data_IF_215865437500
#
_entry.id   IF_215865437500
#
_cell.length_a   1.000
_cell.length_b   1.000
_cell.length_c   1.000
_cell.angle_alpha   90.00
_cell.angle_beta   90.00
_cell.angle_gamma   90.00
#
_symmetry.space_group_name_H-M   'P 1'
#
loop_
_entity.id
_entity.type
_entity.pdbx_description
1 polymer ?
#
# COMPACT_ATOMS: atom_id res chain seq x y z
N UNK A 1 -10.02 9.40 12.61
CA UNK A 1 -9.72 10.66 12.82
C UNK A 1 -10.62 11.77 12.67
N UNK A 2 -10.98 12.21 13.68
CA UNK A 2 -12.34 13.12 14.14
C UNK A 2 -11.44 14.41 14.14
N UNK A 3 -12.13 16.05 13.62
CA UNK A 3 -11.75 17.20 14.41
C UNK A 3 -11.66 17.63 15.77
N UNK A 4 -12.66 17.39 16.43
CA UNK A 4 -12.50 17.50 17.85
C UNK A 4 -11.15 16.50 18.66
N UNK A 5 -10.64 15.52 17.58
CA UNK A 5 -9.62 14.80 18.30
C UNK A 5 -8.17 15.54 18.00
N UNK A 6 -7.99 16.02 16.65
CA UNK A 6 -6.69 16.49 15.61
C UNK A 6 -7.03 18.04 16.79
N UNK A 7 -7.89 18.45 17.14
CA UNK A 7 -7.76 19.57 18.22
C UNK A 7 -6.75 19.48 19.58
N UNK A 8 -6.61 18.20 20.36
CA UNK A 8 -5.92 17.59 21.02
C UNK A 8 -4.70 17.12 20.69
N UNK A 9 -4.35 16.06 19.77
CA UNK A 9 -3.68 15.07 19.26
C UNK A 9 -3.14 15.32 17.88
N UNK A 10 -1.61 14.95 17.76
CA UNK A 10 -1.14 14.83 16.25
C UNK A 10 -1.83 13.06 15.76
N UNK A 11 -2.06 12.71 14.55
CA UNK A 11 -2.39 11.33 14.03
C UNK A 11 -0.79 11.22 13.12
N UNK A 12 -0.67 9.84 12.84
CA UNK A 12 -0.01 9.24 11.61
C UNK A 12 -0.54 9.23 10.69
N UNK A 13 0.11 9.30 9.65
CA UNK A 13 -0.85 8.52 8.23
C UNK A 13 -1.75 7.78 8.35
N UNK A 14 -2.62 7.29 7.71
CA UNK A 14 -3.65 6.67 7.40
C UNK A 14 -3.24 5.20 7.02
N UNK A 15 -3.83 4.13 8.14
CA UNK A 15 -2.66 2.84 8.20
C UNK A 15 -4.26 1.57 7.38
N UNK A 16 -5.04 2.08 7.79
CA UNK A 16 -7.04 1.83 7.71
C UNK A 16 -7.29 2.14 6.96
N UNK A 17 -8.46 1.97 6.69
CA UNK A 17 -9.46 2.45 5.96
C UNK A 17 -11.13 1.36 6.77
N UNK A 18 -12.36 1.99 7.55
CA UNK A 18 -13.38 0.97 7.64
C UNK A 18 -14.71 1.76 7.19
N UNK A 19 -15.57 1.44 7.65
CA UNK A 19 -17.14 1.78 7.36
C UNK A 19 -17.94 1.57 8.45
N UNK A 20 -18.96 2.56 8.58
CA UNK A 20 -19.72 2.29 9.69
C UNK A 20 -21.19 1.09 9.30
N UNK A 21 -21.64 0.49 9.68
CA UNK A 21 -22.55 -0.33 9.59
C UNK A 21 -23.83 -0.35 10.51
N UNK A 22 -24.96 -0.86 10.37
CA UNK A 22 -26.32 -1.10 10.96
C UNK A 22 -26.56 -2.10 11.39
N UNK A 23 -27.01 -2.84 12.52
CA UNK A 23 -27.08 -4.33 12.48
C UNK A 23 -28.87 -3.87 13.03
N UNK A 24 -29.93 -4.85 12.30
CA UNK A 24 -30.84 -5.24 13.52
C UNK A 24 -31.75 -6.41 13.26
N UNK A 25 -31.99 -6.69 14.29
CA UNK A 25 -32.64 -8.03 15.00
C UNK A 25 -33.04 -9.21 13.54
N UNK A 26 -32.41 -10.01 13.65
CA UNK A 26 -33.16 -11.30 12.42
C UNK A 26 -34.64 -10.96 12.13
N UNK A 27 -35.00 -11.28 11.25
CA UNK A 27 -36.62 -11.04 10.51
C UNK A 27 -37.28 -9.73 11.40
N UNK A 28 -36.76 -9.02 11.56
CA UNK A 28 -37.42 -7.73 11.82
C UNK A 28 -37.78 -6.70 10.32
N UNK A 29 -38.55 -6.36 10.26
CA UNK A 29 -39.52 -5.45 9.14
C UNK A 29 -38.41 -4.33 8.78
N UNK A 30 -37.45 -3.88 9.12
CA UNK A 30 -36.77 -2.58 9.30
C UNK A 30 -36.01 -2.81 8.17
N UNK A 31 -36.33 -1.52 7.05
CA UNK A 31 -35.59 -1.35 6.01
C UNK A 31 -34.39 -1.28 5.72
N UNK A 32 -33.73 -1.03 4.24
CA UNK A 32 -32.37 -0.79 3.97
C UNK A 32 -32.01 0.87 5.24
N UNK A 33 -30.91 1.01 5.68
CA UNK A 33 -30.39 1.89 6.18
C UNK A 33 -29.09 2.97 5.17
N UNK A 34 -29.40 3.91 4.97
CA UNK A 34 -28.49 4.16 3.70
C UNK A 34 -28.07 5.54 4.29
N UNK A 35 -28.07 5.83 4.96
CA UNK A 35 -27.70 7.32 5.79
C UNK A 35 -27.61 6.90 7.05
N UNK A 36 -26.76 7.93 8.04
CA UNK A 36 -27.04 8.07 9.21
C UNK A 36 -28.29 8.84 9.95
N UNK A 37 -29.24 9.75 8.94
CA UNK A 37 -30.05 10.66 9.89
C UNK A 37 -31.53 9.14 9.58
N UNK A 38 -31.11 7.98 8.47
CA UNK A 38 -32.43 7.20 8.65
C UNK A 38 -32.88 6.65 10.02
N UNK A 39 -31.65 6.48 11.06
CA UNK A 39 -31.81 5.80 12.03
C UNK A 39 -32.81 6.48 13.40
N UNK A 40 -32.89 8.15 12.62
CA UNK A 40 -33.61 8.75 13.97
C UNK A 40 -35.30 8.23 14.54
N UNK A 41 -35.34 7.37 13.70
CA UNK A 41 -36.90 7.10 14.00
C UNK A 41 -36.99 5.87 15.02
N UNK A 42 -35.45 5.14 15.14
CA UNK A 42 -35.97 3.84 16.00
C UNK A 42 -34.95 4.03 17.09
N UNK A 43 -35.18 3.04 18.20
CA UNK A 43 -34.65 3.10 19.85
C UNK A 43 -32.58 2.28 19.24
N UNK A 44 -31.75 3.31 18.98
CA UNK A 44 -30.68 2.94 18.44
C UNK A 44 -29.66 2.95 18.95
N UNK A 45 -28.81 1.63 19.62
CA UNK A 45 -27.90 1.36 20.60
C UNK A 45 -26.06 1.42 19.71
N UNK A 46 -25.20 1.77 20.87
CA UNK A 46 -24.24 2.56 20.30
C UNK A 46 -22.92 2.26 20.94
N UNK A 47 -21.85 1.88 21.24
CA UNK A 47 -20.96 2.22 21.96
C UNK A 47 -20.66 3.34 22.97
N UNK A 48 -20.49 3.49 23.92
CA UNK A 48 -20.01 4.75 24.46
C UNK A 48 -18.59 5.04 24.13
N UNK A 49 -18.12 6.41 23.73
CA UNK A 49 -17.18 7.51 23.68
C UNK A 49 -16.53 6.63 22.29
N UNK A 50 -17.48 5.87 21.09
CA UNK A 50 -17.23 5.99 20.00
C UNK A 50 -17.60 6.75 18.83
N UNK A 51 -17.21 7.00 17.79
CA UNK A 51 -17.68 8.11 16.77
C UNK A 51 -18.89 8.27 16.46
N UNK A 52 -19.61 7.39 16.55
CA UNK A 52 -21.04 6.98 16.57
C UNK A 52 -21.99 7.69 17.69
N UNK A 53 -21.26 7.11 18.99
CA UNK A 53 -21.96 7.91 19.87
C UNK A 53 -22.15 9.44 19.76
N UNK A 54 -20.75 10.21 19.79
CA UNK A 54 -20.77 11.89 19.46
C UNK A 54 -21.60 12.36 17.74
N UNK A 55 -21.35 11.48 17.06
CA UNK A 55 -21.98 11.79 15.92
C UNK A 55 -23.95 11.45 16.32
N UNK A 56 -24.39 10.43 16.40
CA UNK A 56 -25.66 10.17 17.30
C UNK A 56 -26.56 11.34 17.90
N UNK A 57 -25.21 11.47 18.78
CA UNK A 57 -25.51 12.66 19.79
C UNK A 57 -25.48 14.11 19.29
N UNK A 58 -24.71 14.64 18.65
CA UNK A 58 -24.60 15.77 17.76
C UNK A 58 -25.41 16.20 16.76
N UNK A 59 -25.59 15.47 15.85
CA UNK A 59 -26.33 15.14 14.51
C UNK A 59 -27.98 14.96 14.45
N UNK A 60 -28.33 13.85 15.48
CA UNK A 60 -29.78 13.44 15.72
C UNK A 60 -30.47 13.65 17.04
N UNK A 61 -29.59 13.96 17.99
CA UNK A 61 -30.36 14.21 19.41
C UNK A 61 -30.31 15.71 19.27
N UNK A 62 -29.06 16.39 19.59
CA UNK A 62 -29.07 18.08 19.75
C UNK A 62 -29.59 18.70 18.72
N UNK A 63 -29.80 18.06 17.67
CA UNK A 63 -30.66 18.78 16.54
C UNK A 63 -32.52 18.80 16.80
N UNK A 64 -32.49 17.81 17.47
CA UNK A 64 -33.77 17.33 17.63
C UNK A 64 -34.63 16.39 16.36
N UNK A 65 -33.85 16.01 15.73
CA UNK A 65 -34.30 14.85 14.72
C UNK A 65 -34.38 13.21 15.67
N UNK A 66 -33.69 12.89 16.48
CA UNK A 66 -34.37 11.94 17.22
C UNK A 66 -34.32 12.30 18.96
N UNK A 67 -35.13 11.77 19.18
CA UNK A 67 -35.31 12.04 21.41
C UNK A 67 -33.94 11.45 21.87
N UNK A 68 -33.38 12.07 22.48
CA UNK A 68 -32.88 11.34 23.56
C UNK A 68 -32.92 10.14 24.06
N UNK A 69 -34.50 9.87 24.26
CA UNK A 69 -34.46 8.49 24.72
C UNK A 69 -34.54 7.63 24.19
N UNK A 70 -33.98 7.64 23.12
CA UNK A 70 -34.13 6.31 21.96
C UNK A 70 -32.70 6.27 21.86
N UNK A 71 -31.96 7.31 21.98
CA UNK A 71 -29.89 6.57 21.94
C UNK A 71 -30.11 6.14 23.37
N UNK A 72 -29.22 5.05 23.13
CA UNK A 72 -28.80 3.96 24.25
C UNK A 72 -27.39 3.63 23.90
N UNK A 73 -26.53 4.27 25.08
CA UNK A 73 -24.91 3.68 24.82
C UNK A 73 -25.02 2.84 25.97
N UNK A 74 -23.60 1.86 25.00
CA UNK A 74 -23.09 0.97 26.14
C UNK A 74 -21.68 0.59 26.47
N UNK A 75 -20.94 0.13 27.67
CA UNK A 75 -19.89 0.21 27.56
C UNK A 75 -18.83 -0.63 26.40
N UNK A 76 -20.03 -1.81 25.84
CA UNK A 76 -19.54 -2.50 25.30
C UNK A 76 -20.24 -2.96 24.09
N UNK A 77 -20.11 -3.41 22.63
CA UNK A 77 -20.72 -3.70 21.42
C UNK A 77 -21.59 -5.06 21.60
N UNK A 78 -21.31 -6.06 22.41
CA UNK A 78 -21.55 -7.27 23.10
C UNK A 78 -22.65 -6.69 23.65
N UNK A 79 -23.01 -6.12 24.60
CA UNK A 79 -23.82 -5.96 25.11
C UNK A 79 -25.63 -5.11 24.69
N UNK A 80 -24.85 -3.84 23.46
CA UNK A 80 -25.89 -3.47 22.64
C UNK A 80 -26.68 -4.68 21.68
N UNK A 81 -25.59 -5.73 21.01
CA UNK A 81 -25.90 -6.65 20.38
C UNK A 81 -27.23 -7.12 21.11
N UNK A 82 -26.82 -8.03 22.30
CA UNK A 82 -27.46 -8.52 23.43
C UNK A 82 -28.71 -7.97 23.55
N UNK A 83 -29.35 -6.60 24.02
CA UNK A 83 -30.08 -5.56 23.73
C UNK A 83 -31.27 -5.97 22.59
N UNK A 84 -30.41 -5.88 21.47
CA UNK A 84 -30.87 -5.68 19.60
C UNK A 84 -31.01 -7.15 19.54
N UNK A 85 -30.57 -8.65 19.99
CA UNK A 85 -31.90 -9.37 19.79
C UNK A 85 -32.88 -9.69 21.23
N UNK A 86 -32.88 -9.12 21.84
CA UNK A 86 -33.68 -9.41 23.17
C UNK A 86 -35.26 -7.71 22.75
N UNK A 87 -34.96 -7.58 21.57
CA UNK A 87 -36.05 -6.26 21.29
C UNK A 87 -36.12 -4.91 21.72
N UNK A 88 -34.96 -4.97 23.01
CA UNK A 88 -34.70 -3.66 23.98
C UNK A 88 -34.33 -2.80 22.88
N UNK A 89 -33.50 -2.84 21.84
CA UNK A 89 -33.15 -1.46 21.33
C UNK A 89 -33.50 -2.14 19.32
N UNK A 90 -34.07 -1.21 18.65
CA UNK A 90 -34.30 -1.58 17.07
C UNK A 90 -33.11 -1.84 16.26
N UNK A 91 -32.17 -0.56 16.10
CA UNK A 91 -30.74 -0.80 15.99
C UNK A 91 -29.46 -0.80 16.66
N UNK A 92 -28.70 -1.22 16.64
CA UNK A 92 -26.89 -1.22 16.69
C UNK A 92 -26.32 -0.61 15.48
N UNK A 93 -25.58 0.61 16.09
CA UNK A 93 -24.34 1.26 15.12
C UNK A 93 -22.63 1.28 15.57
N UNK A 94 -22.21 0.59 14.53
CA UNK A 94 -20.86 0.23 15.15
C UNK A 94 -20.52 0.28 13.62
N UNK A 95 -18.65 -0.36 13.75
CA UNK A 95 -18.14 -0.43 12.85
C UNK A 95 -18.42 -1.77 11.66
N UNK A 96 -18.18 -1.97 10.23
CA UNK A 96 -18.40 -3.02 9.58
C UNK A 96 -18.01 -4.07 9.77
N UNK A 97 -16.81 -4.56 10.67
CA UNK A 97 -16.40 -5.79 10.31
C UNK A 97 -16.64 -6.46 11.76
N UNK A 98 -17.08 -5.60 12.72
CA UNK A 98 -17.44 -6.18 13.93
C UNK A 98 -19.16 -6.30 13.77
N UNK A 99 -19.68 -5.70 12.88
CA UNK A 99 -20.92 -6.19 12.46
C UNK A 99 -21.52 -7.67 11.83
N UNK A 100 -20.50 -7.75 10.60
CA UNK A 100 -20.30 -9.00 9.82
C UNK A 100 -19.81 -10.26 10.86
N UNK A 101 -19.44 -9.58 11.62
CA UNK A 101 -18.80 -10.73 12.89
C UNK A 101 -19.75 -11.22 13.89
N UNK A 102 -20.99 -9.93 14.20
CA UNK A 102 -21.97 -10.90 14.95
C UNK A 102 -23.29 -11.06 13.88
N UNK A 103 -23.51 -10.81 12.65
CA UNK A 103 -24.12 -11.46 11.81
C UNK A 103 -23.90 -12.91 11.36
N UNK A 104 -22.76 -13.03 11.52
CA UNK A 104 -22.12 -14.28 11.02
C UNK A 104 -22.62 -14.95 12.24
N UNK A 105 -22.97 -14.65 13.41
CA UNK A 105 -22.94 -15.62 14.60
C UNK A 105 -24.54 -15.80 14.57
N UNK A 106 -25.40 -15.14 13.95
CA UNK A 106 -26.72 -15.37 14.21
C UNK A 106 -27.49 -14.24 15.18
N UNK A 107 -29.07 -14.52 14.75
CA UNK A 107 -30.00 -13.58 15.49
C UNK A 107 -29.95 -12.13 15.10
N UNK A 108 -28.61 -11.61 14.26
CA UNK A 108 -29.33 -10.11 13.67
C UNK A 108 -28.48 -10.01 12.34
N UNK A 109 -28.86 -9.27 12.08
CA UNK A 109 -28.78 -8.88 10.33
C UNK A 109 -28.12 -7.52 9.88
N UNK A 110 -27.34 -7.37 9.20
CA UNK A 110 -26.47 -6.02 8.37
C UNK A 110 -28.16 -5.30 7.68
N UNK A 111 -28.33 -4.44 8.02
CA UNK A 111 -29.14 -3.68 7.23
C UNK A 111 -29.07 -2.32 6.77
N UNK A 112 -27.72 -1.86 7.37
CA UNK A 112 -26.61 -0.77 6.58
C UNK A 112 -25.52 -0.64 6.40
N UNK A 113 -24.97 -0.27 5.49
CA UNK A 113 -23.33 -0.28 5.54
C UNK A 113 -23.00 0.90 4.75
N UNK A 114 -21.68 1.51 4.77
CA UNK A 114 -21.15 2.45 4.16
C UNK A 114 -21.85 3.43 4.17
N UNK A 115 -22.28 4.42 5.45
CA UNK A 115 -21.99 5.22 5.89
C UNK A 115 -21.07 5.61 6.84
N UNK A 116 -20.58 6.81 7.09
CA UNK A 116 -19.15 7.22 7.87
C UNK A 116 -18.13 6.34 7.36
N UNK A 117 -17.48 6.80 6.47
CA UNK A 117 -15.85 6.63 6.24
C UNK A 117 -14.74 6.65 7.30
N UNK A 118 -14.46 5.98 7.94
CA UNK A 118 -13.74 6.05 9.23
C UNK A 118 -11.80 6.03 8.41
N UNK A 119 -11.22 6.94 8.84
CA UNK A 119 -9.40 6.67 8.69
C UNK A 119 -9.24 6.06 9.81
N UNK A 120 -8.69 5.46 9.72
CA UNK A 120 -7.41 5.11 11.10
C UNK A 120 -6.26 5.66 10.76
N UNK A 121 -5.59 6.24 11.78
CA UNK A 121 -4.33 6.71 11.90
C UNK A 121 -4.31 6.16 14.09
N UNK A 122 -2.65 6.29 13.83
CA UNK A 122 -1.69 6.11 15.65
C UNK A 122 -1.84 7.80 15.89
N UNK A 123 -2.87 7.86 17.05
CA UNK A 123 -2.91 9.47 17.53
C UNK A 123 -1.59 9.38 18.08
N UNK A 124 -0.68 10.40 18.49
CA UNK A 124 0.02 10.81 19.18
C UNK A 124 0.05 12.28 19.79
N UNK A 125 1.02 12.34 20.82
CA UNK A 125 0.85 13.77 22.01
C UNK A 125 1.00 15.30 20.38
N UNK A 126 0.19 15.81 21.13
CA UNK A 126 0.22 16.97 19.97
C UNK A 126 1.60 17.76 20.16
N UNK A 127 2.39 18.17 19.07
CA UNK A 127 3.76 18.83 19.23
C UNK A 127 4.98 17.65 18.86
N UNK A 128 4.48 16.25 18.64
CA UNK A 128 5.41 15.49 19.09
C UNK A 128 5.84 14.57 17.31
N UNK A 129 6.57 15.84 17.19
CA UNK A 129 6.90 15.72 15.28
C UNK A 129 7.69 14.69 15.43
N UNK A 130 8.69 14.63 15.99
CA UNK A 130 9.38 13.12 15.67
C UNK A 130 8.83 12.25 15.93
N UNK A 131 7.98 11.99 17.20
CA UNK A 131 7.51 10.50 17.04
C UNK A 131 5.94 10.60 16.01
N UNK A 132 5.60 11.27 15.78
CA UNK A 132 4.88 11.06 14.60
C UNK A 132 5.73 10.57 13.27
N UNK A 133 6.90 11.32 13.31
CA UNK A 133 7.32 10.93 11.98
C UNK A 133 8.04 9.80 11.98
N UNK A 134 8.56 8.73 13.32
CA UNK A 134 9.38 7.57 13.07
C UNK A 134 7.65 6.74 13.18
N UNK A 135 6.92 6.82 13.38
CA UNK A 135 5.47 6.29 13.64
C UNK A 135 5.32 5.72 11.76
N UNK A 136 5.31 7.36 11.42
CA UNK A 136 4.80 6.99 9.85
C UNK A 136 5.72 6.03 8.74
N UNK A 137 7.12 6.68 9.62
CA UNK A 137 7.97 5.66 8.63
C UNK A 137 7.76 4.06 8.85
N UNK A 138 7.62 3.28 10.21
CA UNK A 138 7.11 2.53 10.60
C UNK A 138 6.26 1.77 10.07
N UNK A 139 4.91 2.19 10.07
CA UNK A 139 3.91 2.18 9.31
C UNK A 139 4.09 1.95 7.65
N UNK A 140 4.96 3.12 7.31
CA UNK A 140 5.03 3.04 5.91
C UNK A 140 5.74 1.89 5.00
N UNK A 141 7.04 1.20 6.10
CA UNK A 141 7.85 0.58 6.17
C UNK A 141 6.83 -1.35 6.38
N UNK A 142 6.28 -1.04 6.89
CA UNK A 142 5.11 -2.40 7.14
C UNK A 142 4.13 -2.57 5.98
N UNK A 143 3.72 -1.52 5.55
CA UNK A 143 2.69 -1.06 4.41
C UNK A 143 3.30 -1.77 2.96
N UNK A 144 5.31 -1.39 3.22
CA UNK A 144 5.32 -1.90 1.86
C UNK A 144 6.38 -3.56 1.60
N UNK A 145 5.78 -3.54 2.82
CA UNK A 145 6.74 -5.13 3.06
C UNK A 145 5.15 -5.80 3.05
N UNK A 146 3.99 -5.54 2.85
CA UNK A 146 2.51 -6.11 2.21
C UNK A 146 2.47 -6.72 4.06
N UNK A 147 3.16 -6.45 5.06
CA UNK A 147 2.60 -7.10 6.43
C UNK A 147 1.30 -6.39 6.77
N UNK A 148 0.98 -5.11 6.91
CA UNK A 148 -0.15 -4.76 7.10
C UNK A 148 -1.12 -5.51 5.80
N UNK A 149 -0.79 -5.67 4.96
CA UNK A 149 -1.92 -6.64 3.94
C UNK A 149 -1.99 -8.35 4.42
N UNK A 150 -0.56 -8.65 5.05
CA UNK A 150 -1.02 -9.83 5.72
C UNK A 150 -1.59 -10.24 7.11
N UNK A 151 -1.78 -9.04 7.99
CA UNK A 151 -2.17 -8.61 9.01
C UNK A 151 -3.87 -8.37 9.03
N UNK A 152 -4.17 -7.90 7.87
CA UNK A 152 -5.45 -7.70 7.63
C UNK A 152 -6.00 -8.86 7.39
N UNK A 153 -5.70 -9.74 6.49
CA UNK A 153 -5.74 -11.52 5.68
C UNK A 153 -5.72 -12.12 7.71
N UNK A 154 -4.80 -12.36 8.20
CA UNK A 154 -4.72 -13.39 9.69
C UNK A 154 -5.71 -12.90 10.33
N UNK A 155 -5.97 -11.10 11.04
CA UNK A 155 -6.85 -10.66 11.94
C UNK A 155 -7.92 -10.30 11.82
N UNK A 156 -8.16 -10.07 10.52
CA UNK A 156 -9.49 -10.12 9.88
C UNK A 156 -10.13 -10.92 8.94
N UNK A 157 -9.63 -11.45 8.45
CA UNK A 157 -10.12 -12.73 7.43
C UNK A 157 -10.39 -11.63 6.17
N UNK A 158 -9.95 -10.63 5.76
CA UNK A 158 -10.52 -10.18 4.47
C UNK A 158 -9.22 -9.80 3.30
N UNK A 159 -9.66 -10.52 2.36
CA UNK A 159 -8.88 -10.37 0.85
C UNK A 159 -8.10 -9.20 0.81
N UNK A 160 -7.18 -9.32 0.29
CA UNK A 160 -5.98 -7.63 -0.03
C UNK A 160 -6.83 -7.01 -0.82
N UNK A 161 -7.70 -7.38 -1.90
CA UNK A 161 -8.45 -6.66 -2.61
C UNK A 161 -10.11 -5.76 -1.93
N UNK A 162 -10.57 -6.69 -0.71
CA UNK A 162 -11.59 -5.97 -0.18
C UNK A 162 -11.17 -4.79 0.98
N UNK A 163 -9.94 -4.45 0.97
CA UNK A 163 -9.18 -3.32 1.53
C UNK A 163 -9.55 -1.90 0.94
N UNK A 164 -10.46 -1.32 1.55
CA UNK A 164 -10.77 0.02 0.91
C UNK A 164 -9.47 0.70 0.47
N UNK A 165 -9.12 1.22 -0.61
CA UNK A 165 -7.90 1.98 -1.20
C UNK A 165 -7.55 2.76 0.02
N UNK A 166 -6.27 2.43 0.74
CA UNK A 166 -5.63 2.89 1.82
C UNK A 166 -5.74 4.36 0.53
N UNK A 167 -5.86 5.97 1.43
CA UNK A 167 -5.91 7.20 0.46
C UNK A 167 -4.21 7.39 0.36
N UNK A 168 -3.86 7.50 -1.44
CA UNK A 168 -2.43 8.20 -1.93
C UNK A 168 -2.39 9.53 -0.91
N UNK A 169 -0.89 9.06 -0.83
CA UNK A 169 -0.45 10.23 0.11
C UNK A 169 -1.50 11.73 -0.57
N UNK A 170 -1.52 12.52 0.03
CA UNK A 170 -2.16 13.51 0.31
C UNK A 170 -1.25 14.53 -0.52
N UNK A 171 -1.38 15.71 -1.56
CA UNK A 171 -0.12 16.60 -2.11
C UNK A 171 -0.05 17.42 -0.88
N UNK A 172 0.96 17.96 -1.01
CA UNK A 172 1.70 18.99 0.15
C UNK A 172 0.62 20.30 -0.21
N UNK A 173 0.02 21.05 0.29
CA UNK A 173 -0.58 22.24 -0.01
C UNK A 173 0.29 22.96 -0.90
N UNK A 174 -0.05 23.77 -2.08
CA UNK A 174 1.12 24.64 -2.64
C UNK A 174 1.13 25.80 -1.86
N UNK A 175 2.78 25.95 -1.59
CA UNK A 175 3.24 26.81 -0.57
C UNK A 175 2.31 28.74 -0.69
N UNK A 176 1.87 29.34 -0.17
CA UNK A 176 1.32 30.63 -0.27
C UNK A 176 2.20 31.40 -0.34
N UNK A 177 2.64 32.76 -0.59
CA UNK A 177 3.50 33.82 -1.02
C UNK A 177 3.85 34.32 -0.13
N UNK A 178 4.88 34.48 0.40
CA UNK A 178 5.80 35.11 1.46
C UNK A 178 4.97 36.28 2.38
N UNK A 179 4.32 36.72 3.24
CA UNK A 179 4.11 37.78 3.83
C UNK A 179 5.32 38.11 4.77
N UNK A 180 5.10 39.38 4.81
CA UNK A 180 6.85 40.36 5.52
C UNK A 180 6.62 39.74 6.81
N UNK A 181 7.97 39.43 7.18
CA UNK A 181 8.55 38.98 8.56
C UNK A 181 8.49 39.81 9.63
N UNK A 182 8.37 39.16 10.66
CA UNK A 182 8.70 40.00 12.10
C UNK A 182 10.13 38.68 12.42
N UNK A 183 11.22 39.49 13.08
CA UNK A 183 11.74 39.05 13.26
C UNK A 183 12.26 38.08 14.93
N UNK A 184 12.26 36.46 14.46
CA UNK A 184 12.52 35.89 15.53
C UNK A 184 14.09 35.02 15.84
N UNK A 185 14.10 35.08 17.42
CA UNK A 185 15.88 34.64 17.37
C UNK A 185 16.48 32.99 17.01
N UNK A 186 17.78 33.29 16.94
CA UNK A 186 18.06 32.18 15.92
C UNK A 186 17.47 30.32 16.72
N UNK A 187 16.71 29.85 15.79
CA UNK A 187 16.65 28.26 16.33
C UNK A 187 17.49 27.59 16.17
N UNK A 188 17.71 26.10 16.88
CA UNK A 188 18.87 25.68 16.51
C UNK A 188 18.90 24.79 15.35
N UNK A 189 20.03 24.79 14.54
CA UNK A 189 20.27 23.95 13.31
C UNK A 189 19.82 22.67 13.52
N UNK A 190 19.06 22.38 12.17
CA UNK A 190 18.23 20.91 12.52
C UNK A 190 19.41 20.13 12.21
N UNK A 191 19.39 18.75 12.68
CA UNK A 191 20.57 18.25 12.23
C UNK A 191 19.82 17.21 10.72
N UNK A 192 21.12 16.75 10.41
CA UNK A 192 21.20 16.52 8.92
C UNK A 192 20.54 14.92 9.02
N UNK A 193 19.29 15.14 8.30
CA UNK A 193 18.47 13.42 8.01
C UNK A 193 18.97 13.44 6.64
N UNK A 194 19.61 12.24 5.93
CA UNK A 194 19.51 11.49 4.91
C UNK A 194 18.35 10.96 4.80
N UNK A 195 17.68 11.08 3.46
CA UNK A 195 16.42 10.31 3.20
C UNK A 195 15.61 10.66 1.47
N UNK A 196 15.52 9.76 0.65
CA UNK A 196 15.80 9.19 -0.71
C UNK A 196 14.38 8.37 -1.28
N UNK A 197 13.41 9.67 -1.43
CA UNK A 197 11.88 8.68 -2.05
C UNK A 197 12.13 8.01 -3.83
N UNK A 198 11.51 7.30 -3.68
CA UNK A 198 11.38 6.77 -5.22
C UNK A 198 9.69 8.20 -5.92
N UNK A 199 10.15 8.25 -7.18
CA UNK A 199 8.91 9.31 -7.71
C UNK A 199 7.94 8.54 -8.75
N UNK A 200 9.43 7.85 -9.67
CA UNK A 200 8.64 7.03 -10.79
C UNK A 200 9.74 6.36 -12.17
N UNK A 201 9.35 5.35 -12.27
CA UNK A 201 10.38 4.50 -13.29
C UNK A 201 10.06 5.65 -14.65
N UNK A 202 11.40 6.31 -15.46
CA UNK A 202 11.87 6.59 -16.58
C UNK A 202 12.04 5.91 -17.93
N UNK A 203 12.58 4.85 -16.90
CA UNK A 203 12.09 3.75 -18.47
C UNK A 203 11.78 2.39 -17.83
N UNK A 204 12.11 1.21 -18.64
CA UNK A 204 11.80 -0.25 -18.01
C UNK A 204 10.62 -0.23 -16.69
N UNK A 205 9.53 0.11 -17.48
CA UNK A 205 8.66 -0.03 -16.09
C UNK A 205 7.88 -1.54 -15.88
N UNK A 206 8.67 -2.29 -14.63
CA UNK A 206 7.85 -3.59 -14.82
C UNK A 206 7.01 -3.69 -14.20
N UNK A 207 6.01 -2.88 -13.70
CA UNK A 207 4.66 -2.68 -13.21
C UNK A 207 4.92 -3.38 -11.73
N UNK A 208 5.91 -3.41 -10.84
CA UNK A 208 6.14 -3.73 -9.82
C UNK A 208 6.01 -5.71 -10.22
N UNK A 209 6.99 -6.01 -11.02
CA UNK A 209 6.89 -7.46 -11.24
C UNK A 209 5.71 -8.16 -11.80
N UNK A 210 4.80 -7.26 -12.27
CA UNK A 210 3.42 -7.99 -12.90
C UNK A 210 3.43 -8.19 -14.60
N UNK A 211 4.26 -7.30 -14.87
CA UNK A 211 4.88 -7.23 -16.47
C UNK A 211 6.46 -6.96 -16.59
N UNK A 212 7.14 -8.09 -16.33
CA UNK A 212 8.47 -7.40 -16.85
C UNK A 212 8.78 -7.57 -17.92
N UNK A 213 9.46 -6.73 -18.69
CA UNK A 213 9.93 -6.35 -19.61
C UNK A 213 10.66 -7.76 -20.57
N UNK A 214 10.53 -8.52 -21.95
CA UNK A 214 11.45 -9.28 -22.46
C UNK A 214 12.51 -8.71 -22.82
N UNK A 215 13.71 -9.26 -22.52
CA UNK A 215 14.91 -9.08 -23.07
C UNK A 215 15.90 -10.58 -23.61
N UNK A 216 16.54 -10.26 -24.20
CA UNK A 216 17.11 -11.28 -24.98
C UNK A 216 18.46 -11.48 -24.45
N UNK A 217 18.94 -12.86 -24.31
CA UNK A 217 20.14 -12.96 -23.47
C UNK A 217 21.21 -12.06 -23.91
N UNK A 218 21.90 -11.51 -22.99
CA UNK A 218 22.90 -10.23 -23.33
C UNK A 218 22.75 -9.01 -24.05
N UNK A 219 21.42 -8.84 -24.01
CA UNK A 219 20.80 -7.50 -24.25
C UNK A 219 21.39 -6.59 -23.39
N UNK A 220 22.02 -5.14 -24.20
CA UNK A 220 21.98 -4.14 -23.08
C UNK A 220 20.70 -3.89 -23.06
N UNK A 221 20.24 -2.57 -22.19
CA UNK A 221 19.52 -1.88 -21.87
C UNK A 221 19.99 -0.79 -20.63
N UNK A 222 18.89 0.50 -20.83
CA UNK A 222 19.46 1.57 -19.86
C UNK A 222 17.92 1.88 -19.09
N UNK A 223 18.02 1.25 -17.52
CA UNK A 223 17.33 1.82 -16.84
C UNK A 223 17.32 3.30 -15.67
N UNK A 224 16.37 3.82 -15.98
CA UNK A 224 16.24 5.49 -15.32
C UNK A 224 15.08 5.44 -14.25
N UNK A 225 15.20 5.96 -13.03
CA UNK A 225 14.67 6.22 -12.09
C UNK A 225 14.35 7.80 -11.80
N UNK A 226 13.49 8.35 -11.63
CA UNK A 226 13.30 9.74 -10.86
C UNK A 226 13.10 9.64 -9.25
N UNK A 227 13.74 10.25 -8.16
CA UNK A 227 13.66 10.03 -6.91
C UNK A 227 13.67 11.06 -6.18
N UNK A 228 13.19 11.80 -5.37
CA UNK A 228 12.78 13.04 -4.56
C UNK A 228 13.86 12.76 -3.39
N UNK A 229 14.53 14.06 -3.28
CA UNK A 229 15.21 14.00 -1.72
C UNK A 229 14.28 14.84 -0.68
N UNK A 230 13.91 13.97 0.13
CA UNK A 230 12.76 13.52 0.91
C UNK A 230 13.43 14.23 2.44
N UNK A 231 14.66 14.26 2.92
CA UNK A 231 15.58 14.32 3.55
C UNK A 231 15.64 15.79 4.22
N UNK A 232 16.58 16.19 4.88
CA UNK A 232 16.81 17.48 5.71
C UNK A 232 18.36 17.82 5.18
N UNK A 233 19.04 16.57 4.89
CA UNK A 233 20.36 17.38 3.83
C UNK A 233 20.60 17.03 2.57
N UNK A 234 21.15 18.38 2.00
CA UNK A 234 21.61 18.16 0.65
C UNK A 234 22.60 17.39 0.19
N UNK A 235 22.07 16.51 -0.74
CA UNK A 235 22.78 15.05 -1.66
C UNK A 235 23.94 16.09 -2.47
N UNK A 236 24.80 15.50 -2.64
CA UNK A 236 25.94 16.25 -3.35
C UNK A 236 26.67 14.74 -3.55
N UNK A 237 28.37 15.03 -4.63
CA UNK A 237 29.02 14.33 -5.03
C UNK A 237 29.49 13.33 -4.14
N UNK A 238 28.91 13.06 -2.68
CA UNK A 238 29.24 11.93 -1.56
C UNK A 238 28.50 10.84 -1.72
N UNK A 239 27.43 11.08 -2.26
CA UNK A 239 26.09 10.24 -2.36
C UNK A 239 25.67 9.31 -3.43
N UNK A 240 25.53 7.69 -3.28
CA UNK A 240 25.81 6.98 -4.48
C UNK A 240 24.66 6.00 -4.16
N UNK A 241 23.84 5.91 -5.18
CA UNK A 241 22.89 4.75 -5.51
C UNK A 241 23.49 3.76 -5.99
N UNK A 242 23.61 2.76 -5.02
CA UNK A 242 24.23 0.92 -4.75
C UNK A 242 23.44 0.24 -4.95
N UNK A 243 24.02 -1.19 -5.19
CA UNK A 243 23.34 -2.00 -5.48
C UNK A 243 22.77 -2.64 -3.95
N UNK A 244 21.75 -3.10 -3.74
CA UNK A 244 21.19 -3.57 -2.22
C UNK A 244 20.79 -5.30 -2.41
N UNK A 245 20.31 -5.50 -3.53
CA UNK A 245 19.78 -7.28 -3.51
C UNK A 245 19.53 -6.92 -4.72
N UNK A 246 19.40 -8.68 -5.12
CA UNK A 246 19.15 -9.17 -6.61
C UNK A 246 19.32 -10.92 -6.71
N UNK A 247 18.20 -11.45 -7.56
CA UNK A 247 18.72 -13.00 -7.59
C UNK A 247 19.86 -12.99 -8.78
N UNK A 248 20.61 -14.12 -8.62
CA UNK A 248 21.54 -15.03 -8.97
C UNK A 248 21.18 -14.81 -10.67
N UNK A 249 21.85 -15.11 -11.62
CA UNK A 249 23.58 -14.80 -11.74
C UNK A 249 23.68 -13.40 -11.91
N UNK A 250 24.37 -12.68 -10.61
CA UNK A 250 24.25 -11.53 -10.72
C UNK A 250 25.29 -10.29 -10.99
N UNK A 251 26.48 -11.00 -12.01
CA UNK A 251 27.51 -10.11 -12.73
C UNK A 251 26.97 -9.05 -13.57
N UNK A 252 26.44 -9.49 -14.40
CA UNK A 252 25.30 -8.73 -15.21
C UNK A 252 24.83 -7.38 -15.13
N UNK A 253 23.86 -7.73 -14.17
CA UNK A 253 22.73 -6.52 -13.87
C UNK A 253 22.92 -5.74 -12.43
N UNK A 254 24.17 -5.63 -11.86
CA UNK A 254 24.26 -4.84 -10.77
C UNK A 254 24.57 -3.68 -11.25
N UNK A 255 25.17 -3.44 -12.74
CA UNK A 255 25.68 -1.92 -12.79
C UNK A 255 26.89 -1.40 -11.74
N UNK A 256 27.84 -0.55 -12.45
CA UNK A 256 28.46 0.29 -11.73
C UNK A 256 27.66 1.07 -10.55
N UNK A 257 27.93 1.59 -9.40
CA UNK A 257 27.41 2.27 -8.72
C UNK A 257 27.27 3.44 -9.25
N UNK A 258 26.08 4.93 -8.74
CA UNK A 258 26.05 5.43 -9.72
C UNK A 258 25.96 6.89 -8.35
N UNK A 259 27.52 8.21 -8.36
CA UNK A 259 27.37 9.16 -7.70
C UNK A 259 26.38 10.06 -7.90
N UNK A 260 25.52 10.83 -7.35
CA UNK A 260 25.06 11.99 -7.50
C UNK A 260 25.90 13.68 -7.85
N UNK A 261 25.49 13.82 -9.07
CA UNK A 261 26.67 14.94 -9.77
C UNK A 261 26.72 15.73 -9.51
N UNK A 262 25.22 16.33 -8.61
CA UNK A 262 24.74 18.09 -8.55
C UNK A 262 24.88 18.40 -6.91
N UNK A 263 24.42 18.53 -6.49
CA UNK A 263 23.57 19.22 -5.27
C UNK A 263 22.12 19.14 -5.80
N UNK A 264 21.36 18.42 -5.25
CA UNK A 264 20.08 17.91 -4.64
C UNK A 264 19.99 17.95 -3.45
N UNK A 265 19.04 19.34 -3.02
CA UNK A 265 18.70 20.21 -1.94
C UNK A 265 17.30 19.42 -1.63
N UNK A 266 17.06 18.92 -0.05
CA UNK A 266 15.50 19.19 0.13
C UNK A 266 14.33 19.41 -0.55
N UNK A 267 13.52 18.33 -1.02
CA UNK A 267 12.29 18.86 -1.85
C UNK A 267 13.27 18.22 -3.18
N UNK A 268 14.02 18.64 -3.89
CA UNK A 268 14.64 18.76 -5.22
C UNK A 268 14.25 16.98 -5.71
N UNK A 269 13.93 17.07 -6.99
CA UNK A 269 13.88 15.27 -8.04
C UNK A 269 15.69 15.35 -8.32
N UNK A 270 15.99 14.25 -8.73
CA UNK A 270 17.14 13.21 -9.36
C UNK A 270 16.87 12.63 -9.97
N UNK A 271 17.70 12.49 -11.47
CA UNK A 271 17.21 10.83 -12.23
C UNK A 271 18.62 10.28 -12.41
N UNK A 272 18.47 9.41 -11.76
CA UNK A 272 19.44 8.05 -12.04
C UNK A 272 19.52 7.50 -12.90
N UNK A 273 20.67 6.97 -13.80
CA UNK A 273 20.78 5.92 -15.12
C UNK A 273 21.57 4.78 -14.78
N UNK A 274 21.28 4.03 -15.07
CA UNK A 274 22.12 2.49 -14.82
C UNK A 274 22.20 2.51 -16.74
N UNK A 275 23.57 1.78 -17.17
CA UNK A 275 23.53 1.10 -17.93
C UNK A 275 23.81 -0.53 -17.92
N UNK A 276 22.92 -1.52 -17.98
CA UNK A 276 22.67 -2.57 -17.61
C UNK A 276 23.11 -3.79 -18.64
N UNK A 277 23.24 -5.13 -18.52
CA UNK A 277 23.06 -6.40 -19.31
C UNK A 277 22.17 -7.43 -18.94
N UNK A 278 21.31 -7.49 -20.17
CA UNK A 278 19.86 -8.84 -19.82
C UNK A 278 20.87 -10.18 -19.40
N UNK A 279 20.65 -11.24 -18.47
CA UNK A 279 21.65 -12.14 -18.31
C UNK A 279 21.54 -13.16 -19.00
N UNK A 280 22.58 -13.90 -19.68
CA UNK A 280 22.59 -15.22 -20.58
C UNK A 280 21.79 -16.36 -20.45
N UNK A 281 21.23 -16.31 -19.09
CA UNK A 281 20.37 -17.43 -18.80
C UNK A 281 18.90 -16.74 -18.73
N UNK A 282 18.21 -18.14 -19.46
CA UNK A 282 16.64 -17.66 -19.17
C UNK A 282 16.22 -17.58 -17.38
N UNK A 283 15.27 -16.83 -17.49
CA UNK A 283 14.14 -16.90 -16.13
C UNK A 283 14.19 -15.28 -15.25
N UNK A 284 13.67 -15.17 -15.06
CA UNK A 284 12.85 -13.96 -14.29
C UNK A 284 13.82 -13.10 -13.37
N UNK A 285 14.63 -11.95 -14.18
CA UNK A 285 15.27 -11.05 -13.10
C UNK A 285 14.95 -9.79 -12.31
N UNK A 286 15.27 -9.71 -11.08
CA UNK A 286 14.70 -8.50 -10.39
C UNK A 286 16.56 -7.74 -9.62
N UNK A 287 16.75 -7.11 -9.82
CA UNK A 287 17.96 -6.31 -8.93
C UNK A 287 17.37 -4.75 -8.51
N UNK A 288 17.80 -4.31 -7.21
CA UNK A 288 17.60 -3.41 -6.19
C UNK A 288 19.05 -2.28 -5.99
N UNK A 289 18.43 -1.27 -5.57
CA UNK A 289 19.67 -0.74 -5.50
C UNK A 289 18.79 0.40 -4.15
N UNK A 290 20.15 1.12 -3.51
CA UNK A 290 19.76 2.19 -2.05
C UNK A 290 20.65 2.89 -2.19
N UNK A 291 20.44 4.04 -1.70
CA UNK A 291 21.33 5.36 -1.91
C UNK A 291 21.83 5.02 -0.50
N UNK A 292 23.20 5.83 -0.70
CA UNK A 292 24.49 6.13 0.99
C UNK A 292 24.99 7.41 0.48
N UNK A 293 25.03 7.50 2.17
CA UNK A 293 25.84 8.71 2.35
C UNK A 293 27.04 8.86 2.42
N UNK A 294 27.69 10.13 2.82
CA UNK A 294 29.14 9.63 2.59
C UNK A 294 30.24 9.26 3.57
N UNK A 295 28.71 8.80 4.47
CA UNK A 295 30.09 7.87 5.04
C UNK A 295 29.29 6.38 5.25
N UNK A 296 29.25 5.82 3.86
CA UNK A 296 28.68 5.07 3.69
C UNK A 296 27.49 4.35 4.01
N UNK A 297 26.32 4.73 4.63
CA UNK A 297 24.88 4.29 5.55
C UNK A 297 24.08 4.63 4.59
N UNK A 298 23.27 3.35 4.25
CA UNK A 298 22.22 3.28 3.46
C UNK A 298 20.94 4.08 3.57
N UNK A 299 20.29 4.42 3.28
CA UNK A 299 19.04 5.63 3.52
C UNK A 299 18.20 5.45 2.49
N UNK A 300 16.81 5.90 2.78
CA UNK A 300 15.67 6.11 1.72
C UNK A 300 15.18 4.53 1.27
N UNK A 301 14.07 5.00 0.31
CA UNK A 301 13.46 4.22 -0.48
C UNK A 301 14.72 3.10 -1.46
N UNK A 302 14.30 2.28 -1.86
CA UNK A 302 14.72 1.12 -2.73
C UNK A 302 14.04 1.36 -4.29
N UNK A 303 14.98 1.54 -5.30
CA UNK A 303 14.47 1.21 -6.58
C UNK A 303 15.20 0.33 -7.57
N UNK A 304 14.27 -0.31 -8.27
CA UNK A 304 14.32 -2.14 -8.56
C UNK A 304 14.08 -1.88 -9.94
N UNK A 305 14.66 -2.90 -11.16
CA UNK A 305 14.41 -3.32 -12.43
C UNK A 305 14.15 -4.80 -12.24
N UNK A 306 13.23 -5.08 -12.93
CA UNK A 306 12.55 -6.31 -13.38
C UNK A 306 12.50 -6.54 -14.66
N UNK A 307 13.24 -7.91 -15.29
CA UNK A 307 13.33 -8.21 -16.79
C UNK A 307 12.90 -9.66 -16.88
N UNK A 308 12.35 -10.10 -17.94
CA UNK A 308 12.83 -11.92 -18.38
C UNK A 308 13.17 -11.93 -19.63
N UNK A 309 13.81 -13.12 -19.24
CA UNK A 309 14.73 -13.38 -20.47
C UNK A 309 14.25 -14.72 -20.73
N UNK A 310 13.64 -14.48 -22.38
CA UNK A 310 12.91 -16.01 -22.64
C UNK A 310 13.97 -17.35 -22.88
N UNK A 311 13.36 -18.37 -22.50
CA UNK A 311 14.33 -19.53 -23.41
C UNK A 311 14.66 -19.58 -24.84
N UNK A 312 15.89 -20.42 -25.12
CA UNK A 312 16.57 -20.15 -26.38
C UNK A 312 15.24 -20.44 -27.13
N UNK A 313 15.21 -20.32 -28.09
CA UNK A 313 14.04 -20.45 -29.42
C UNK A 313 14.82 -21.79 -29.62
N UNK A 314 13.56 -23.08 -29.43
CA UNK A 314 14.53 -24.34 -30.02
C UNK A 314 14.42 -24.26 -31.32
N UNK A 315 15.25 -24.42 -31.70
CA UNK A 315 16.03 -24.54 -32.99
C UNK A 315 14.90 -25.44 -33.41
N UNK A 316 14.33 -25.10 -34.71
CA UNK A 316 13.03 -25.66 -35.83
C UNK A 316 13.91 -27.35 -35.52
N UNK A 317 13.51 -28.33 -35.31
CA UNK A 317 13.75 -29.86 -35.63
C UNK A 317 14.70 -29.96 -36.75
N UNK A 318 15.69 -29.86 -36.56
CA UNK A 318 16.53 -29.94 -37.73
C UNK A 318 15.90 -31.30 -38.86
N UNK A 319 15.07 -30.96 -39.68
CA UNK A 319 14.49 -31.66 -40.63
C UNK A 319 15.02 -32.49 -41.60
N UNK A 320 16.20 -33.81 -41.02
CA UNK A 320 15.39 -34.89 -41.73
C UNK A 320 16.48 -35.71 -41.25
N UNK A 321 16.37 -36.64 -40.76
CA UNK A 321 16.97 -38.00 -40.97
C UNK A 321 16.89 -38.86 -41.94
N UNK A 322 17.15 -38.32 -43.49
CA UNK A 322 16.95 -39.27 -44.33
C UNK A 322 17.34 -40.58 -44.48
N UNK A 323 16.68 -41.36 -44.31
CA UNK A 323 16.79 -42.48 -44.69
C UNK A 323 16.65 -43.10 -46.26
N UNK A 324 17.86 -43.46 -46.07
CA UNK A 324 18.67 -43.87 -47.89
C UNK A 324 18.19 -45.42 -48.15
N UNK A 325 17.32 -45.69 -48.79
CA UNK A 325 17.71 -47.61 -49.43
C UNK A 325 19.20 -47.27 -50.73
N UNK A 326 19.78 -48.21 -50.57
CA UNK A 326 20.81 -48.36 -51.36
C UNK A 326 20.40 -47.93 -53.01
N UNK A 327 19.33 -48.56 -53.07
CA UNK A 327 18.24 -48.67 -54.67
C UNK A 327 16.97 -47.95 -54.18
N UNK A 328 16.48 -48.15 -55.40
CA UNK A 328 14.95 -47.70 -55.21
C UNK A 328 13.90 -48.48 -55.50
N UNK A 329 13.92 -49.77 -56.28
CA UNK A 329 13.47 -50.93 -57.00
C UNK A 329 14.30 -52.27 -55.93
N UNK A 330 13.04 -52.83 -55.31
CA UNK A 330 13.65 -54.29 -54.40
C UNK A 330 12.54 -54.97 -54.86
N UNK A 331 13.34 -56.64 -55.15
CA UNK A 331 12.67 -57.37 -55.55
C UNK A 331 12.01 -58.38 -54.45
N UNK A 332 11.52 -59.75 -54.28
CA UNK A 332 11.24 -60.22 -53.17
C UNK A 332 12.31 -61.23 -53.49
N UNK A 333 13.43 -61.51 -52.19
CA UNK A 333 14.73 -62.11 -52.03
C UNK A 333 15.56 -61.30 -52.08
N UNK A 334 15.68 -60.29 -52.66
CA UNK A 334 17.12 -59.03 -51.92
C UNK A 334 17.35 -58.95 -51.09
N UNK A 335 18.71 -58.52 -50.75
CA UNK A 335 19.18 -57.89 -49.83
C UNK A 335 19.46 -56.49 -49.81
N UNK A 336 18.79 -55.71 -49.16
CA UNK A 336 19.33 -53.93 -49.32
C UNK A 336 19.58 -53.98 -47.87
N UNK A 337 20.27 -52.47 -47.78
CA UNK A 337 20.37 -51.52 -46.53
C UNK A 337 19.87 -50.72 -45.89
N UNK A 338 19.56 -50.43 -44.68
CA UNK A 338 19.17 -49.49 -44.18
C UNK A 338 19.85 -48.41 -44.42
N UNK A 339 20.39 -47.03 -44.71
CA UNK A 339 21.27 -46.37 -43.87
C UNK A 339 20.50 -44.68 -43.90
#
# INVERSE_FOLDING_TARGET
MTPGREAQVDFSQIYYVSEGAVLAAAGSNIGPIGALSDVAAYRVAVQQSSIYADRLQDELVATGLMDAANLFTYDEADHAVRDLKAGRVDLVVLDLLPAEKFASQGGVTLVGQGFSRQRYAVAVPKGATELQTQINLALSKVQNQGAIANLVEEYLALATAEILPMPSPTPLPPASPPAATPTVAPSPTPGCIDSMAFVNDLSYDDYDMTAPPLLEPGQTFRKGWRVLNNGACTWGGAYTLSYAQGNAPWPAMSGQSVTVQSNVAPGATYDFYFDLVAPAAPGTYRVIWQMHNNRGVAFGDRVWVGITVPNPATPPPSSAIQFKLDRPNIRAGDCTTFR
#
